data_IF_153598337319
#
_entry.id   IF_153598337319
#
_cell.length_a   1.000
_cell.length_b   1.000
_cell.length_c   1.000
_cell.angle_alpha   90.00
_cell.angle_beta   90.00
_cell.angle_gamma   90.00
#
_symmetry.space_group_name_H-M   'P 1'
#
loop_
_entity.id
_entity.type
_entity.pdbx_description
1 polymer ?
#
# COMPACT_ATOMS: atom_id res chain seq x y z
N UNK A 1 14.11 12.87 33.27
CA UNK A 1 13.78 13.52 32.48
C UNK A 1 14.27 12.66 31.26
N UNK A 2 12.96 12.04 30.71
CA UNK A 2 12.68 11.13 29.69
C UNK A 2 12.78 11.95 27.96
N UNK A 3 14.57 11.70 27.67
CA UNK A 3 14.57 12.42 25.77
C UNK A 3 13.55 11.48 25.35
N UNK A 4 12.82 12.75 24.63
CA UNK A 4 11.76 12.38 23.38
C UNK A 4 12.36 11.73 22.28
N UNK A 5 12.54 10.92 22.30
CA UNK A 5 13.35 10.00 20.24
C UNK A 5 12.19 10.73 19.94
N UNK A 6 12.25 11.65 18.50
CA UNK A 6 12.06 12.03 17.47
C UNK A 6 12.61 11.14 16.67
N UNK A 7 11.89 10.53 15.52
CA UNK A 7 12.85 9.48 14.42
C UNK A 7 11.93 9.92 13.13
N UNK A 8 12.81 10.80 12.60
CA UNK A 8 12.65 11.51 10.92
C UNK A 8 11.65 10.11 10.50
N UNK A 9 11.63 10.23 8.77
CA UNK A 9 10.82 9.16 8.53
C UNK A 9 11.01 7.66 8.39
N UNK A 10 9.71 7.20 8.92
CA UNK A 10 9.78 5.29 9.11
C UNK A 10 9.63 4.90 7.52
N UNK A 11 11.04 4.93 7.41
CA UNK A 11 11.58 4.43 6.14
C UNK A 11 12.66 3.48 6.61
N UNK A 12 12.42 2.26 7.55
CA UNK A 12 12.98 1.06 7.85
C UNK A 12 12.46 0.42 7.51
N UNK A 13 12.59 -0.55 5.78
CA UNK A 13 12.20 -1.69 5.32
C UNK A 13 13.11 -2.56 5.62
N UNK A 14 12.98 -2.96 6.95
CA UNK A 14 14.29 -4.50 7.20
C UNK A 14 13.21 -5.68 7.08
N UNK A 15 13.10 -6.64 5.79
CA UNK A 15 12.92 -7.65 5.22
C UNK A 15 11.32 -7.75 5.47
N UNK A 16 10.80 -7.18 5.11
CA UNK A 16 8.86 -7.77 4.49
C UNK A 16 8.14 -6.66 5.73
N UNK A 17 8.50 -6.26 6.98
CA UNK A 17 7.83 -5.36 8.26
C UNK A 17 7.76 -4.01 7.90
N UNK A 18 6.84 -3.14 8.05
CA UNK A 18 6.61 -2.05 8.48
C UNK A 18 6.89 -2.44 10.10
N UNK A 19 7.89 -2.45 10.04
CA UNK A 19 7.94 -1.74 11.55
C UNK A 19 7.81 0.01 11.97
N UNK A 20 6.28 -0.11 12.46
CA UNK A 20 5.82 0.63 13.65
C UNK A 20 6.74 0.64 14.63
N UNK A 21 7.26 1.72 14.95
CA UNK A 21 7.96 1.75 16.32
C UNK A 21 7.52 1.75 17.38
N UNK A 22 6.53 0.54 18.26
CA UNK A 22 5.94 0.52 19.37
C UNK A 22 5.95 1.30 20.30
N UNK A 23 7.57 2.30 20.12
CA UNK A 23 8.01 3.29 21.12
C UNK A 23 8.00 4.45 20.73
N UNK A 24 7.13 4.75 19.84
CA UNK A 24 7.21 6.37 19.65
C UNK A 24 5.51 6.70 20.09
N UNK A 25 5.85 8.06 20.51
CA UNK A 25 4.30 8.54 21.04
C UNK A 25 3.75 8.94 20.02
N UNK A 26 4.21 9.46 18.98
CA UNK A 26 3.62 10.48 17.73
C UNK A 26 4.70 10.28 16.36
N UNK A 27 4.29 10.18 15.75
CA UNK A 27 4.68 9.73 14.08
C UNK A 27 3.80 10.43 12.82
N UNK A 28 4.60 10.74 12.06
CA UNK A 28 3.83 10.82 10.45
C UNK A 28 4.02 9.83 10.14
N UNK A 29 3.30 9.90 9.13
CA UNK A 29 3.76 8.50 7.57
C UNK A 29 2.25 8.77 6.94
N UNK A 30 2.85 8.18 5.81
CA UNK A 30 1.08 7.59 4.45
C UNK A 30 0.17 6.81 5.19
N UNK A 31 -1.03 7.35 5.12
CA UNK A 31 -2.27 6.40 5.60
C UNK A 31 -2.21 5.37 4.67
N UNK A 32 -1.23 4.68 3.52
CA UNK A 32 -1.47 3.52 2.92
C UNK A 32 -0.49 2.68 3.73
N UNK A 33 0.48 2.73 4.31
CA UNK A 33 1.52 2.45 5.48
C UNK A 33 0.88 1.90 6.50
N UNK A 34 -0.03 2.77 7.30
CA UNK A 34 -1.03 2.32 8.66
C UNK A 34 -1.78 0.98 7.87
N UNK A 35 -2.33 1.89 6.81
CA UNK A 35 -3.53 0.38 6.18
C UNK A 35 -3.13 -1.18 6.05
N UNK A 36 -1.76 -1.17 5.85
CA UNK A 36 -1.02 -2.28 5.00
C UNK A 36 -0.57 -2.76 6.29
N UNK A 37 -0.78 -2.35 7.51
CA UNK A 37 -0.24 -2.89 8.95
C UNK A 37 -0.99 -4.06 9.25
N UNK A 38 -0.33 -4.93 9.91
CA UNK A 38 -1.28 -5.68 10.59
C UNK A 38 -2.56 -5.12 11.63
N UNK A 39 -3.63 -5.71 11.84
CA UNK A 39 -4.84 -5.28 12.64
C UNK A 39 -4.53 -5.16 13.71
N UNK A 40 -3.84 -6.26 14.41
CA UNK A 40 -3.12 -5.86 15.93
C UNK A 40 -2.25 -4.60 16.23
N UNK A 41 -1.74 -3.63 14.95
CA UNK A 41 -1.20 -2.89 15.04
C UNK A 41 -1.85 -1.67 14.35
N UNK A 42 -2.52 -1.38 13.43
CA UNK A 42 -3.94 -0.54 13.70
C UNK A 42 -4.81 -0.04 14.72
N UNK A 43 -5.01 -1.31 15.40
CA UNK A 43 -5.68 -1.33 16.82
C UNK A 43 -5.07 -0.54 17.91
N UNK A 44 -3.47 -0.42 18.17
CA UNK A 44 -2.68 0.37 19.07
C UNK A 44 -2.38 1.79 18.24
N UNK A 45 -2.72 2.07 17.31
CA UNK A 45 -2.64 3.30 16.59
C UNK A 45 -4.33 4.27 16.61
N UNK A 46 -3.91 5.60 16.89
CA UNK A 46 -4.70 6.68 16.49
C UNK A 46 -4.56 7.65 15.20
N UNK A 47 -5.00 7.68 14.30
CA UNK A 47 -5.67 8.80 13.32
C UNK A 47 -5.72 10.22 14.08
N UNK A 48 -4.72 11.12 13.90
CA UNK A 48 -5.14 12.39 14.42
C UNK A 48 -5.41 13.02 13.26
N UNK A 49 -4.60 13.22 12.20
CA UNK A 49 -4.91 14.12 11.54
C UNK A 49 -4.62 13.73 9.80
N UNK A 50 -5.13 13.93 8.94
CA UNK A 50 -4.71 13.81 7.48
C UNK A 50 -4.20 15.42 6.93
N UNK A 51 -3.37 15.52 6.48
CA UNK A 51 -2.65 16.62 6.12
C UNK A 51 -3.07 17.15 4.18
N UNK A 52 -3.48 16.16 3.32
CA UNK A 52 -4.06 16.68 2.38
C UNK A 52 -2.63 16.95 1.15
N UNK A 53 -1.71 16.58 1.85
CA UNK A 53 -0.31 16.55 0.80
C UNK A 53 0.31 15.57 0.73
N UNK A 54 0.95 14.85 -0.46
CA UNK A 54 1.77 13.54 -0.36
C UNK A 54 0.50 12.88 -1.10
N UNK A 55 -0.42 13.20 -1.55
CA UNK A 55 -1.38 12.27 -1.90
C UNK A 55 -0.92 11.09 -3.24
N UNK A 56 -1.31 10.04 -2.75
CA UNK A 56 -1.08 8.92 -3.99
C UNK A 56 -1.97 8.16 -3.69
N UNK A 57 -2.20 7.47 -5.07
CA UNK A 57 -3.54 5.70 -4.58
C UNK A 57 -2.87 4.85 -5.22
N UNK A 58 -2.58 3.76 -4.30
CA UNK A 58 -2.35 2.46 -4.33
C UNK A 58 -3.62 1.77 -5.20
N UNK A 59 -3.22 1.42 -6.29
CA UNK A 59 -3.77 1.42 -7.90
C UNK A 59 -3.12 -0.55 -8.45
N UNK A 60 -4.03 -1.42 -9.16
CA UNK A 60 -3.92 -2.10 -9.75
C UNK A 60 -3.59 -1.99 -11.34
N UNK A 61 -2.24 -2.32 -11.91
CA UNK A 61 -1.77 -1.55 -12.95
C UNK A 61 -1.45 -3.18 -13.82
N UNK A 62 -1.53 -2.58 -14.84
CA UNK A 62 -1.66 -4.35 -15.85
C UNK A 62 -0.95 -3.93 -17.56
N UNK A 63 -0.16 -4.79 -17.81
CA UNK A 63 0.26 -4.32 -19.22
C UNK A 63 -0.42 -3.40 -20.50
N UNK A 64 -0.16 -2.24 -21.06
CA UNK A 64 -0.78 -1.57 -21.96
C UNK A 64 -1.25 -2.86 -22.52
N UNK A 65 -0.33 -4.52 -23.82
CA UNK A 65 -1.18 -4.67 -24.84
C UNK A 65 -2.26 -5.87 -24.39
N UNK A 66 -2.44 -5.57 -22.92
CA UNK A 66 -3.75 -6.73 -22.33
C UNK A 66 -5.22 -5.32 -22.85
N UNK A 67 -5.22 -5.18 -23.81
CA UNK A 67 -6.12 -4.34 -24.56
C UNK A 67 -7.73 -4.48 -24.23
N UNK A 68 -8.16 -6.00 -24.30
CA UNK A 68 -9.24 -6.87 -23.53
C UNK A 68 -9.53 -6.65 -21.98
N UNK A 69 -8.62 -6.49 -21.26
CA UNK A 69 -8.48 -6.38 -19.73
C UNK A 69 -9.13 -5.01 -18.88
N UNK A 70 -10.09 -4.46 -18.91
CA UNK A 70 -10.13 -3.19 -19.10
C UNK A 70 -10.87 -3.09 -17.24
N UNK A 71 -11.21 -3.86 -16.49
CA UNK A 71 -11.42 -3.95 -15.20
C UNK A 71 -11.12 -5.11 -14.26
N UNK A 72 -11.24 -5.04 -13.29
CA UNK A 72 -10.97 -6.12 -12.06
C UNK A 72 -11.74 -7.69 -12.49
N UNK A 73 -12.59 -7.20 -13.06
CA UNK A 73 -13.74 -8.27 -13.45
C UNK A 73 -13.26 -9.44 -14.56
N UNK A 74 -12.61 -8.27 -15.53
CA UNK A 74 -12.17 -9.29 -16.49
C UNK A 74 -10.91 -9.89 -16.19
N UNK A 75 -10.01 -9.07 -14.74
CA UNK A 75 -8.63 -9.98 -14.81
C UNK A 75 -9.15 -10.67 -14.11
N UNK A 76 -10.33 -11.50 -13.17
CA UNK A 76 -10.83 -12.53 -13.04
C UNK A 76 -10.51 -13.90 -13.94
N UNK A 77 -10.92 -13.33 -14.92
CA UNK A 77 -11.37 -14.35 -16.23
C UNK A 77 -9.67 -14.77 -16.56
N UNK A 78 -8.90 -13.73 -16.33
CA UNK A 78 -7.96 -14.00 -17.18
C UNK A 78 -6.61 -14.63 -15.90
N UNK A 79 -7.38 -14.75 -14.65
CA UNK A 79 -6.51 -15.39 -13.56
C UNK A 79 -6.71 -16.90 -13.59
N UNK A 80 -8.22 -17.20 -13.84
CA UNK A 80 -8.85 -18.30 -14.09
C UNK A 80 -8.43 -18.87 -15.90
N UNK A 81 -8.01 -18.42 -16.38
CA UNK A 81 -7.35 -19.32 -17.69
C UNK A 81 -5.82 -19.22 -17.58
N UNK A 82 -5.24 -18.36 -16.71
CA UNK A 82 -3.90 -18.87 -16.09
C UNK A 82 -4.09 -19.83 -15.54
N UNK A 83 -4.86 -20.07 -14.53
CA UNK A 83 -4.30 -21.45 -13.49
C UNK A 83 -5.21 -22.81 -14.55
N UNK A 84 -6.18 -22.70 -15.74
CA UNK A 84 -6.60 -23.42 -16.27
C UNK A 84 -5.31 -23.81 -17.59
N UNK A 85 -5.48 -22.79 -18.48
CA UNK A 85 -4.38 -23.23 -20.11
C UNK A 85 -3.18 -23.86 -19.17
N UNK A 86 -2.27 -22.61 -18.38
CA UNK A 86 -0.90 -22.96 -17.82
C UNK A 86 -0.63 -23.47 -16.84
N UNK A 87 -1.20 -23.52 -16.34
CA UNK A 87 -1.21 -24.47 -15.05
C UNK A 87 -0.64 -23.85 -13.46
N UNK A 88 -0.70 -22.28 -13.86
CA UNK A 88 0.28 -20.87 -13.06
C UNK A 88 -1.13 -19.98 -12.51
N UNK A 89 -0.94 -19.23 -11.62
CA UNK A 89 -1.77 -18.73 -10.66
C UNK A 89 -1.02 -17.34 -11.47
N UNK A 90 -2.32 -16.46 -11.96
CA UNK A 90 -1.61 -15.05 -11.67
C UNK A 90 -0.48 -14.34 -10.63
N UNK A 91 0.57 -14.14 -10.95
CA UNK A 91 1.31 -13.23 -9.83
C UNK A 91 1.05 -11.57 -10.03
N UNK A 92 0.99 -11.08 -9.13
CA UNK A 92 0.86 -10.01 -8.77
C UNK A 92 2.11 -9.16 -8.18
N UNK A 93 2.71 -8.70 -8.11
CA UNK A 93 3.78 -7.93 -7.68
C UNK A 93 3.69 -6.95 -7.05
N UNK A 94 3.79 -6.79 -5.37
CA UNK A 94 3.59 -5.67 -4.60
C UNK A 94 4.27 -5.63 -3.85
N UNK A 95 4.39 -4.29 -2.89
CA UNK A 95 4.54 -3.75 -1.59
C UNK A 95 3.74 -3.62 -0.55
N UNK A 96 2.49 -4.05 -1.00
CA UNK A 96 1.64 -3.65 -0.34
C UNK A 96 0.67 -5.20 -0.06
N UNK A 97 1.18 -6.23 0.56
CA UNK A 97 0.21 -7.58 0.18
C UNK A 97 -1.56 -7.82 0.82
N UNK A 98 -1.27 -7.09 1.85
CA UNK A 98 -2.59 -6.93 2.58
C UNK A 98 -3.24 -6.81 2.03
N UNK A 99 -2.72 -5.24 1.42
CA UNK A 99 -4.22 -4.24 0.69
C UNK A 99 -4.69 -5.44 -0.34
N UNK A 100 -3.33 -5.56 -1.34
CA UNK A 100 -3.78 -6.29 -2.65
C UNK A 100 -4.61 -7.66 -2.02
N UNK A 101 -3.97 -7.74 -1.27
CA UNK A 101 -5.50 -9.95 -1.16
C UNK A 101 -6.78 -9.22 -0.40
N UNK A 102 -6.72 -8.40 -0.03
CA UNK A 102 -7.87 -7.99 0.64
C UNK A 102 -9.03 -7.58 -0.77
N UNK A 103 -8.90 -6.21 -1.28
CA UNK A 103 -8.91 -5.82 -2.61
C UNK A 103 -9.30 -6.71 -3.62
N UNK A 104 -8.18 -7.78 -4.14
CA UNK A 104 -8.74 -8.47 -5.27
C UNK A 104 -9.61 -9.57 -4.76
N UNK A 105 -9.47 -10.29 -3.10
CA UNK A 105 -10.46 -11.05 -2.86
C UNK A 105 -12.15 -10.44 -2.77
N UNK A 106 -12.15 -9.36 -2.23
CA UNK A 106 -13.27 -8.46 -2.64
C UNK A 106 -14.14 -8.31 -3.94
N UNK A 107 -12.99 -8.76 -4.90
CA UNK A 107 -13.45 -8.29 -6.43
C UNK A 107 -13.94 -9.59 -7.34
N UNK A 108 -13.79 -10.63 -6.05
CA UNK A 108 -13.94 -12.26 -6.59
C UNK A 108 -12.87 -12.61 -7.13
N UNK A 109 -11.57 -11.97 -7.34
CA UNK A 109 -10.17 -12.36 -8.00
C UNK A 109 -9.52 -13.58 -7.14
N UNK A 110 -9.56 -14.82 -6.99
CA UNK A 110 -9.17 -15.79 -6.23
C UNK A 110 -7.70 -16.48 -7.40
N UNK A 111 -7.73 -16.65 -8.01
CA UNK A 111 -6.67 -17.31 -9.11
C UNK A 111 -5.21 -16.86 -8.98
N UNK A 112 -5.11 -15.64 -7.73
CA UNK A 112 -3.31 -15.28 -7.79
C UNK A 112 -2.45 -15.72 -7.02
N UNK A 113 -1.37 -15.35 -7.22
CA UNK A 113 -0.16 -15.72 -6.16
C UNK A 113 0.62 -13.75 -6.02
N UNK A 114 0.94 -13.72 -4.90
CA UNK A 114 1.56 -12.41 -4.38
C UNK A 114 2.77 -12.93 -4.74
N UNK A 115 3.86 -11.82 -5.29
CA UNK A 115 5.11 -11.62 -5.26
C UNK A 115 5.71 -10.43 -4.72
N UNK A 116 6.36 -10.85 -3.76
CA UNK A 116 6.78 -9.15 -2.67
C UNK A 116 7.91 -8.81 -4.06
N UNK A 117 7.44 -7.26 -4.15
CA UNK A 117 8.71 -6.49 -4.66
C UNK A 117 9.31 -5.83 -3.68
N UNK A 118 10.53 -5.70 -3.93
CA UNK A 118 11.96 -5.09 -3.02
C UNK A 118 12.28 -3.90 -3.36
N UNK A 119 11.21 -2.88 -4.85
CA UNK A 119 11.86 -2.05 -5.12
C UNK A 119 11.02 -2.17 -6.77
N UNK A 120 11.27 -1.08 -7.90
CA UNK A 120 11.19 -1.06 -9.23
C UNK A 120 9.91 -1.62 -9.38
N UNK A 121 8.81 -1.90 -8.63
CA UNK A 121 7.48 -2.42 -8.95
C UNK A 121 7.28 -2.99 -10.49
N UNK A 122 6.94 -1.34 -10.93
CA UNK A 122 6.40 -1.47 -12.15
C UNK A 122 7.10 -1.80 -13.38
N UNK A 123 8.85 -2.60 -13.21
CA UNK A 123 9.77 -3.73 -13.74
C UNK A 123 9.34 -4.65 -13.70
N UNK A 124 8.19 -5.08 -12.99
CA UNK A 124 8.04 -6.89 -12.74
C UNK A 124 7.72 -7.48 -13.94
N UNK A 125 6.33 -6.89 -14.80
CA UNK A 125 5.89 -7.51 -15.64
C UNK A 125 6.69 -7.24 -17.34
N UNK A 126 7.47 -6.20 -16.74
CA UNK A 126 8.56 -6.39 -18.37
C UNK A 126 9.77 -7.70 -18.54
N UNK A 127 10.11 -7.51 -16.99
CA UNK A 127 11.50 -8.68 -16.59
C UNK A 127 10.43 -10.30 -16.48
N UNK A 128 9.08 -10.25 -16.48
CA UNK A 128 8.48 -11.71 -16.18
C UNK A 128 8.80 -11.92 -14.93
N UNK A 129 8.98 -11.65 -13.76
CA UNK A 129 8.96 -11.94 -12.97
C UNK A 129 7.61 -11.95 -11.94
N UNK A 130 6.54 -11.20 -12.71
CA UNK A 130 4.85 -11.10 -12.90
C UNK A 130 4.05 -10.81 -13.99
N UNK A 131 2.83 -10.80 -13.94
CA UNK A 131 2.00 -10.47 -15.05
C UNK A 131 1.22 -9.46 -14.49
N UNK A 132 1.13 -8.89 -13.63
CA UNK A 132 0.72 -7.40 -12.66
C UNK A 132 1.08 -6.82 -12.10
N UNK A 133 0.43 -6.17 -11.53
CA UNK A 133 1.31 -5.18 -10.25
C UNK A 133 0.18 -4.46 -9.30
N UNK A 134 0.69 -4.36 -8.54
CA UNK A 134 -0.26 -3.24 -7.73
C UNK A 134 1.00 -2.17 -7.10
N UNK A 135 0.82 -0.91 -7.22
CA UNK A 135 1.75 0.20 -6.62
C UNK A 135 1.09 1.22 -6.33
N UNK A 136 1.72 2.05 -5.49
CA UNK A 136 1.45 3.17 -5.17
C UNK A 136 2.01 4.25 -6.02
N UNK A 137 1.27 5.28 -6.68
CA UNK A 137 1.07 6.35 -7.69
C UNK A 137 0.80 7.27 -7.08
N UNK A 138 1.24 8.86 -7.97
CA UNK A 138 0.10 10.32 -7.46
C UNK A 138 0.43 10.51 -9.10
N UNK A 139 0.85 10.16 -10.05
CA UNK A 139 0.36 11.24 -11.28
C UNK A 139 -0.01 10.15 -12.55
N UNK A 140 0.50 8.56 -12.24
CA UNK A 140 0.82 7.31 -12.89
C UNK A 140 1.69 7.33 -13.93
N UNK A 141 2.82 8.29 -14.12
CA UNK A 141 3.57 8.77 -15.15
C UNK A 141 4.88 6.90 -15.15
N UNK A 142 4.95 7.09 -13.57
CA UNK A 142 6.34 6.06 -13.64
C UNK A 142 5.39 4.74 -14.35
N UNK A 143 4.09 4.36 -14.12
CA UNK A 143 3.57 3.83 -14.56
C UNK A 143 3.76 3.21 -16.11
N UNK A 144 2.82 4.62 -16.97
CA UNK A 144 2.92 4.80 -18.53
C UNK A 144 4.16 4.68 -18.74
N UNK A 145 5.42 5.48 -18.22
CA UNK A 145 7.08 4.86 -18.67
C UNK A 145 7.08 3.78 -19.29
N UNK A 146 6.70 2.61 -17.67
CA UNK A 146 6.89 1.33 -18.14
C UNK A 146 5.88 0.70 -19.01
N UNK A 147 5.02 1.33 -20.03
CA UNK A 147 3.75 0.57 -20.49
C UNK A 147 2.80 -0.40 -19.79
N UNK A 148 2.27 -0.04 -18.62
CA UNK A 148 1.26 -0.12 -17.86
C UNK A 148 0.54 0.57 -17.66
N UNK A 149 -0.82 0.78 -17.53
CA UNK A 149 -2.25 1.25 -17.43
C UNK A 149 -3.02 0.87 -16.26
N UNK A 150 -3.49 1.77 -15.32
CA UNK A 150 -4.49 1.33 -14.19
C UNK A 150 -5.89 0.93 -14.62
N UNK A 151 -6.34 -0.01 -14.13
CA UNK A 151 -7.70 -0.83 -14.31
C UNK A 151 -8.69 0.15 -13.99
N UNK A 152 -9.88 0.70 -14.78
CA UNK A 152 -11.11 1.89 -14.49
C UNK A 152 -11.44 1.81 -13.25
N UNK A 153 -11.64 -0.07 -12.66
CA UNK A 153 -12.33 0.20 -11.09
C UNK A 153 -11.35 -0.34 -10.39
N UNK A 154 -9.55 -0.34 -10.59
CA UNK A 154 -8.43 -0.62 -10.27
C UNK A 154 -7.64 0.36 -8.52
N UNK A 155 -8.59 1.28 -8.42
CA UNK A 155 -8.21 2.00 -7.55
C UNK A 155 -8.77 1.34 -6.22
N UNK A 156 -7.51 1.17 -4.93
CA UNK A 156 -7.69 0.09 -4.08
C UNK A 156 -7.75 0.70 -2.98
N UNK A 157 -6.91 2.21 -2.54
CA UNK A 157 -6.61 2.94 -1.44
C UNK A 157 -5.77 4.00 -2.26
N UNK A 158 -6.81 5.37 -1.89
CA UNK A 158 -6.17 6.59 -1.33
C UNK A 158 -5.35 6.93 -0.31
N UNK A 159 -4.06 7.72 -0.60
CA UNK A 159 -3.20 8.04 0.82
C UNK A 159 -2.75 9.11 0.90
N UNK A 160 -2.66 9.72 1.92
CA UNK A 160 -2.11 11.05 2.24
C UNK A 160 -1.26 10.83 3.35
N UNK A 161 -0.27 11.91 4.02
CA UNK A 161 0.66 12.42 4.86
C UNK A 161 -0.32 11.90 6.12
N UNK A 162 -0.23 11.32 7.15
CA UNK A 162 -0.97 11.38 8.00
C UNK A 162 -0.26 11.99 9.54
N UNK A 163 -0.79 12.05 10.51
CA UNK A 163 -0.16 11.72 12.06
C UNK A 163 -0.86 11.37 12.69
N UNK A 164 0.10 10.68 13.82
CA UNK A 164 -0.92 9.31 14.48
C UNK A 164 -0.08 9.12 15.68
N UNK A 165 -0.75 8.65 16.86
CA UNK A 165 0.07 8.51 18.22
C UNK A 165 -0.53 7.21 18.32
N UNK A 166 0.41 6.79 19.62
CA UNK A 166 0.20 5.63 20.32
C UNK A 166 -1.08 5.52 20.75
N UNK A 167 -2.20 4.64 21.14
CA UNK A 167 -3.47 4.68 22.41
C UNK A 167 -2.81 4.67 23.78
N UNK A 168 -1.71 4.15 23.91
CA UNK A 168 -0.81 4.17 25.23
C UNK A 168 -0.39 5.09 25.37
N UNK A 169 -0.12 6.20 24.55
CA UNK A 169 0.47 7.92 25.04
C UNK A 169 -0.31 8.76 24.94
N UNK A 170 -1.85 7.93 24.60
CA UNK A 170 -2.96 9.31 24.83
C UNK A 170 -2.99 10.43 26.33
N UNK A 171 -2.60 9.86 26.91
CA UNK A 171 -2.87 10.68 28.85
C UNK A 171 -1.20 11.61 28.89
N UNK A 172 -0.39 11.15 27.81
CA UNK A 172 0.85 11.55 27.89
C UNK A 172 0.13 13.90 27.83
N UNK A 173 0.82 14.47 28.77
CA UNK A 173 0.59 15.86 28.78
C UNK A 173 1.11 16.60 27.54
N UNK A 174 2.42 15.95 27.33
CA UNK A 174 3.04 16.57 26.09
C UNK A 174 2.71 16.00 24.69
N UNK A 175 2.23 14.68 24.69
CA UNK A 175 1.84 14.32 23.27
C UNK A 175 0.37 15.57 23.16
N UNK A 176 -0.47 15.11 23.94
CA UNK A 176 -1.20 16.42 24.02
C UNK A 176 -1.08 17.90 23.33
N UNK A 177 0.00 18.57 23.76
CA UNK A 177 0.19 19.31 23.62
C UNK A 177 1.15 19.87 21.81
N UNK A 178 1.70 18.72 21.68
CA UNK A 178 2.10 18.43 20.67
C UNK A 178 0.70 18.43 19.20
N UNK A 179 0.37 17.30 19.79
CA UNK A 179 -1.37 17.14 18.69
C UNK A 179 -1.84 18.88 18.24
N UNK A 180 -1.98 19.30 19.46
CA UNK A 180 -2.62 20.69 19.62
C UNK A 180 -2.09 21.57 18.45
N UNK A 181 -0.44 21.57 19.04
CA UNK A 181 0.39 22.64 17.95
C UNK A 181 0.48 22.07 16.82
N UNK A 182 0.63 20.91 16.20
CA UNK A 182 0.65 20.09 14.56
C UNK A 182 -1.37 20.11 14.04
N UNK A 183 -2.05 20.40 14.76
CA UNK A 183 -3.02 20.21 13.82
C UNK A 183 -3.69 21.45 13.58
N UNK A 184 -2.66 22.32 14.35
CA UNK A 184 -3.01 23.81 12.69
C UNK A 184 -2.69 23.77 11.89
#
# INVERSE_FOLDING_TARGET
MNCMKFYGPIRQLTKNKIIVNYNSDLGFSGFDLLKESEINIQNKIILVKKYRFGKATLVVAIPDPWIDVQTVADLEEIAFEFKDKKKKRLRVATKYPNLTREFLFSKGVTQFKLVSSLGATEAYPFTGSSEIITDITSTGETLRANNLRILKDGKILQSEACMMISKSSTKSSLVKKLVKLLSK
#
